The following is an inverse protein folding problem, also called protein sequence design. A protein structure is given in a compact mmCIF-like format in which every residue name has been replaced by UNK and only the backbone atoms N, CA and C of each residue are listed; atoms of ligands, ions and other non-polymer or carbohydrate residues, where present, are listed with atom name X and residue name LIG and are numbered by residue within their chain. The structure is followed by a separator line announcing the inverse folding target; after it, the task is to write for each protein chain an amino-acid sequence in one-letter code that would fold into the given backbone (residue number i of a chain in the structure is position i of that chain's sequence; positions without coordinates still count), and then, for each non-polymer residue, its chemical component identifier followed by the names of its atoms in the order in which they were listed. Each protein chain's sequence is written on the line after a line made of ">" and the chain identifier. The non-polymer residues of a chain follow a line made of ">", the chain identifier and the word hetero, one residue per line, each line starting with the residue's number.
data_IF_491313598877
#
_entry.id   IF_491313598877
#
_cell.length_a   1.000
_cell.length_b   1.000
_cell.length_c   1.000
_cell.angle_alpha   90.00
_cell.angle_beta   90.00
_cell.angle_gamma   90.00
#
_symmetry.space_group_name_H-M   'P 1'
#
loop_
_entity.id
_entity.type
_entity.pdbx_description
1 polymer ?
#
# COMPACT_ATOMS: atom_id res chain seq x y z
N UNK A 1 -3.19 2.82 3.77
CA UNK A 1 -2.60 1.99 4.00
C UNK A 1 -1.22 1.84 2.80
N UNK A 2 -1.54 1.16 1.72
CA UNK A 2 -1.15 1.23 0.79
C UNK A 2 0.16 2.02 0.12
N UNK A 3 -0.53 3.79 0.32
CA UNK A 3 0.77 4.91 0.21
C UNK A 3 1.91 4.50 1.67
N UNK A 4 1.62 3.99 2.12
CA UNK A 4 2.83 3.79 3.36
C UNK A 4 3.51 2.83 3.07
N UNK A 5 3.00 1.79 2.56
CA UNK A 5 3.70 0.45 1.86
C UNK A 5 4.67 1.01 0.93
N UNK A 6 4.27 1.93 -0.03
CA UNK A 6 4.86 2.25 -1.12
C UNK A 6 6.04 3.44 -0.61
N UNK A 7 5.87 4.02 0.27
CA UNK A 7 7.16 4.97 1.06
C UNK A 7 8.09 3.95 1.54
N UNK A 8 7.72 2.96 2.44
CA UNK A 8 8.72 2.33 2.94
C UNK A 8 9.34 0.95 1.92
N UNK A 9 8.70 0.82 0.81
CA UNK A 9 9.19 -0.52 0.17
C UNK A 9 9.73 0.22 -1.43
N UNK A 10 10.00 1.43 -1.58
CA UNK A 10 10.54 2.32 -2.87
C UNK A 10 12.19 2.23 -2.06
N UNK A 11 12.76 1.74 -3.44
CA UNK A 11 14.36 2.03 -3.74
C UNK A 11 14.05 4.10 -3.86
N UNK A 12 15.34 4.40 -2.89
CA UNK A 12 15.13 5.65 -2.62
C UNK A 12 15.62 6.75 -4.35
N UNK A 13 14.37 7.44 -4.28
CA UNK A 13 14.50 8.43 -5.90
C UNK A 13 16.40 8.75 -5.56
N UNK A 14 16.46 9.12 -7.02
CA UNK A 14 17.84 9.61 -7.35
C UNK A 14 17.85 11.07 -7.07
N UNK A 15 16.91 11.42 -7.07
CA UNK A 15 16.54 13.37 -7.31
C UNK A 15 15.09 12.91 -5.87
N UNK A 16 15.40 13.81 -5.19
CA UNK A 16 13.75 14.46 -4.61
C UNK A 16 12.74 15.15 -5.04
N UNK A 17 12.72 14.96 -6.55
CA UNK A 17 11.53 15.88 -6.95
C UNK A 17 10.37 14.28 -6.83
N UNK A 18 9.29 15.43 -6.92
CA UNK A 18 7.51 15.10 -6.90
C UNK A 18 7.43 14.00 -8.25
N UNK A 19 8.42 13.80 -9.16
CA UNK A 19 7.87 12.92 -10.53
C UNK A 19 8.87 11.68 -10.16
N UNK A 20 9.44 11.83 -9.54
CA UNK A 20 10.56 10.22 -9.07
C UNK A 20 9.98 9.47 -7.86
N UNK A 21 9.42 10.52 -7.16
CA UNK A 21 8.79 9.68 -6.14
C UNK A 21 7.73 8.61 -6.68
N UNK A 22 6.46 9.86 -7.68
CA UNK A 22 5.76 8.96 -8.10
C UNK A 22 6.20 7.71 -8.86
N UNK A 23 7.04 8.06 -9.63
CA UNK A 23 7.70 6.91 -10.16
C UNK A 23 7.67 5.53 -9.84
N UNK A 24 8.76 5.97 -8.44
CA UNK A 24 8.51 4.69 -7.64
C UNK A 24 8.18 4.20 -6.52
N UNK A 25 7.01 5.17 -6.37
CA UNK A 25 5.77 4.37 -5.60
C UNK A 25 4.78 3.43 -6.79
N UNK A 26 4.79 3.92 -8.16
CA UNK A 26 4.19 3.19 -9.30
C UNK A 26 4.80 2.04 -9.73
N UNK A 27 6.31 2.07 -9.19
CA UNK A 27 6.97 0.46 -9.49
C UNK A 27 6.50 -0.30 -8.61
N UNK A 28 6.29 0.11 -7.01
CA UNK A 28 6.13 -0.34 -5.97
C UNK A 28 4.58 -1.58 -6.25
N UNK A 29 3.51 -0.54 -6.58
CA UNK A 29 2.22 -0.56 -6.57
C UNK A 29 2.36 -1.97 -7.85
N UNK A 30 3.20 -1.76 -9.34
CA UNK A 30 2.93 -2.71 -10.26
C UNK A 30 3.52 -4.26 -9.94
N UNK A 31 4.37 -4.28 -8.58
CA UNK A 31 5.41 -5.47 -8.22
C UNK A 31 4.37 -6.18 -7.31
N UNK A 32 3.36 -4.96 -6.54
CA UNK A 32 2.72 -6.16 -5.78
C UNK A 32 1.34 -6.89 -6.13
N UNK A 33 1.67 -8.15 -5.64
CA UNK A 33 0.75 -9.15 -5.95
C UNK A 33 -0.77 -9.33 -5.65
N UNK A 34 -1.39 -9.83 -6.07
CA UNK A 34 -2.88 -9.45 -6.00
C UNK A 34 -2.72 -10.25 -4.29
N UNK A 35 -3.94 -9.82 -4.17
CA UNK A 35 -4.36 -10.78 -2.08
C UNK A 35 -4.89 -11.69 -2.69
N UNK A 36 -4.43 -13.12 -1.57
CA UNK A 36 -5.24 -14.09 -1.85
C UNK A 36 -6.59 -13.82 -1.14
N UNK A 37 -7.63 -14.91 -1.09
CA UNK A 37 -8.42 -14.32 -0.40
C UNK A 37 -8.59 -14.90 1.07
N UNK A 38 -7.45 -15.96 1.21
CA UNK A 38 -7.54 -16.54 2.41
C UNK A 38 -6.59 -15.55 3.44
N UNK A 39 -5.92 -14.93 2.68
CA UNK A 39 -5.51 -13.45 3.48
C UNK A 39 -6.20 -12.17 4.02
N UNK A 40 -8.02 -11.98 3.31
CA UNK A 40 -8.46 -11.24 3.49
C UNK A 40 -9.64 -11.65 5.02
N UNK A 41 -9.25 -10.84 5.69
CA UNK A 41 -10.48 -11.14 7.19
C UNK A 41 -11.14 -9.58 7.10
N UNK A 42 -12.73 -10.22 6.83
CA UNK A 42 -14.02 -8.74 6.52
C UNK A 42 -14.65 -9.22 7.79
N UNK A 43 -13.96 -8.19 8.93
CA UNK A 43 -15.15 -7.70 10.34
C UNK A 43 -16.96 -6.66 10.15
N UNK A 44 -17.54 -7.34 10.70
CA UNK A 44 -18.75 -6.58 11.45
C UNK A 44 -19.07 -6.27 12.73
N UNK A 45 -19.46 -5.12 13.21
CA UNK A 45 -19.07 -4.34 14.30
C UNK A 45 -20.70 -5.24 14.82
N UNK A 46 -20.76 -5.66 16.11
CA UNK A 46 -22.02 -6.23 16.35
C UNK A 46 -22.70 -4.84 16.84
N UNK A 47 -23.80 -4.70 17.00
CA UNK A 47 -24.61 -3.56 17.38
C UNK A 47 -24.20 -3.25 19.47
N UNK A 48 -24.18 -1.73 19.47
CA UNK A 48 -23.52 -2.00 21.07
C UNK A 48 -24.96 -2.05 21.85
N UNK A 49 -25.14 -2.93 21.77
CA UNK A 49 -26.26 -3.11 23.11
C UNK A 49 -26.00 -2.35 24.53
N UNK A 50 -26.72 -1.10 24.87
CA UNK A 50 -26.17 -0.25 25.60
C UNK A 50 -27.24 -0.75 27.20
#
# INVERSE_FOLDING_TARGET
>A
LLQLVCLVAMEPPSFFDADQVRDEKLRVLRAVRPVDAADIICGQYQEYAG
#
